data_IF_121692554545
#
_entry.id   IF_121692554545
#
_cell.length_a   1.000
_cell.length_b   1.000
_cell.length_c   1.000
_cell.angle_alpha   90.00
_cell.angle_beta   90.00
_cell.angle_gamma   90.00
#
_symmetry.space_group_name_H-M   'P 1'
#
loop_
_entity.id
_entity.type
_entity.pdbx_description
1 polymer ?
#
# COMPACT_ATOMS: atom_id res chain seq x y z
N UNK A 1 -8.48 3.21 4.19
CA UNK A 1 -7.81 2.60 3.17
C UNK A 1 -6.67 1.83 3.79
N UNK A 2 -6.60 0.84 3.11
CA UNK A 2 -5.80 -0.30 2.99
C UNK A 2 -4.57 -0.38 2.52
N UNK A 3 -3.61 -1.26 2.80
CA UNK A 3 -2.04 -1.14 2.22
C UNK A 3 -2.58 -1.92 0.51
N UNK A 4 -2.29 -1.40 -0.32
CA UNK A 4 -2.38 -1.50 -1.76
C UNK A 4 -4.00 -1.31 -1.91
N UNK A 5 -4.40 -0.27 -1.36
CA UNK A 5 -5.94 0.14 -1.82
C UNK A 5 -5.55 0.97 -3.05
N UNK A 6 -4.55 2.29 -3.02
CA UNK A 6 -4.26 2.92 -4.04
C UNK A 6 -3.00 3.38 -3.67
N UNK A 7 -2.12 3.00 -4.97
CA UNK A 7 -0.91 3.90 -4.91
C UNK A 7 -0.67 5.11 -6.11
N UNK A 8 0.14 5.96 -5.42
CA UNK A 8 0.53 7.54 -6.34
C UNK A 8 1.85 7.27 -6.99
N UNK A 9 1.75 7.54 -8.02
CA UNK A 9 2.95 7.51 -9.00
C UNK A 9 2.89 9.31 -9.66
N UNK A 10 4.49 9.53 -9.79
CA UNK A 10 4.82 10.65 -10.61
C UNK A 10 6.07 10.55 -10.83
N UNK A 11 6.60 11.62 -11.77
CA UNK A 11 8.06 12.11 -11.93
C UNK A 11 8.71 12.80 -10.96
N UNK A 12 9.90 12.64 -10.72
CA UNK A 12 10.92 14.01 -10.89
C UNK A 12 11.89 14.06 -11.09
N UNK A 13 12.82 15.29 -11.94
CA UNK A 13 13.64 15.58 -12.75
C UNK A 13 14.83 15.84 -12.04
N UNK A 14 15.86 15.47 -12.27
CA UNK A 14 17.49 16.19 -11.72
C UNK A 14 18.23 15.84 -13.05
N UNK A 15 19.75 16.04 -12.72
CA UNK A 15 20.51 16.51 -13.79
C UNK A 15 21.92 15.40 -12.88
N UNK A 16 22.82 14.98 -14.10
CA UNK A 16 24.02 14.57 -13.99
C UNK A 16 25.16 16.00 -13.40
N UNK A 17 26.18 16.05 -13.23
CA UNK A 17 27.52 16.55 -13.13
C UNK A 17 27.42 17.16 -14.33
N UNK A 18 27.42 16.28 -15.69
CA UNK A 18 27.73 17.03 -16.89
C UNK A 18 26.83 17.55 -17.34
N UNK A 19 25.37 17.81 -16.39
CA UNK A 19 24.55 18.27 -17.00
C UNK A 19 22.96 17.86 -17.87
N UNK A 20 23.82 16.12 -18.39
CA UNK A 20 22.64 15.37 -18.49
C UNK A 20 21.15 15.28 -17.99
N UNK A 21 19.71 15.26 -18.17
CA UNK A 21 18.75 15.31 -17.19
C UNK A 21 18.48 13.48 -17.31
N UNK A 22 18.37 12.58 -16.05
CA UNK A 22 17.48 12.16 -15.76
C UNK A 22 16.20 12.33 -15.26
N UNK A 23 15.33 11.43 -15.02
CA UNK A 23 13.96 11.35 -14.31
C UNK A 23 13.60 10.37 -13.19
N UNK A 24 13.67 9.99 -11.86
CA UNK A 24 12.71 9.38 -11.51
C UNK A 24 11.46 8.82 -11.66
N UNK A 25 10.82 7.58 -11.39
CA UNK A 25 9.85 7.06 -11.41
C UNK A 25 9.65 6.70 -9.88
N UNK A 26 8.94 7.81 -9.21
CA UNK A 26 8.32 7.53 -7.56
C UNK A 26 7.18 7.12 -7.74
N UNK A 27 6.92 5.72 -6.74
CA UNK A 27 5.80 4.89 -6.35
C UNK A 27 5.27 4.90 -5.11
N UNK A 28 4.44 5.14 -4.76
CA UNK A 28 3.76 5.68 -3.19
C UNK A 28 2.82 4.69 -2.98
N UNK A 29 2.77 3.99 -1.70
CA UNK A 29 1.53 3.18 -1.44
C UNK A 29 0.86 4.27 -0.33
N UNK A 30 -0.22 4.83 -0.81
CA UNK A 30 -1.09 5.82 0.27
C UNK A 30 -1.49 5.56 1.58
N UNK A 31 -1.86 4.36 1.90
CA UNK A 31 -2.12 3.95 3.11
C UNK A 31 -0.76 3.79 4.31
N UNK A 32 -0.07 2.91 3.61
CA UNK A 32 1.20 2.55 4.44
C UNK A 32 2.37 3.94 4.27
N UNK A 33 2.04 4.81 3.58
CA UNK A 33 2.99 5.65 3.08
C UNK A 33 4.58 5.22 2.54
N UNK A 34 4.52 3.88 2.91
CA UNK A 34 5.61 3.18 2.20
C UNK A 34 6.73 3.62 0.63
N UNK A 35 7.76 4.04 0.13
CA UNK A 35 8.04 4.33 -0.95
C UNK A 35 8.59 2.70 -1.67
N UNK A 36 7.30 2.35 -2.32
CA UNK A 36 7.55 1.27 -3.33
C UNK A 36 8.81 0.93 -4.22
N UNK A 37 8.92 1.94 -5.04
CA UNK A 37 9.93 2.41 -6.35
C UNK A 37 10.57 3.54 -6.02
N UNK A 38 11.68 3.55 -6.52
CA UNK A 38 12.41 5.14 -7.06
C UNK A 38 13.13 4.48 -8.63
N UNK A 39 12.54 4.56 -9.25
CA UNK A 39 13.39 4.12 -10.66
C UNK A 39 14.20 5.36 -11.41
N UNK A 40 15.73 5.64 -11.61
CA UNK A 40 16.15 6.52 -12.27
C UNK A 40 16.73 5.92 -13.30
N UNK A 41 16.15 6.63 -14.71
CA UNK A 41 16.38 6.01 -15.78
C UNK A 41 16.59 7.70 -16.34
N UNK A 42 17.78 7.80 -17.76
CA UNK A 42 16.92 8.99 -18.62
C UNK A 42 15.91 8.71 -19.64
N UNK A 43 15.42 7.49 -20.07
CA UNK A 43 14.33 7.28 -20.34
C UNK A 43 13.31 6.13 -19.88
N UNK A 44 12.09 6.79 -19.42
CA UNK A 44 11.17 6.08 -18.94
C UNK A 44 9.86 6.27 -19.70
N UNK A 45 9.66 5.75 -20.93
CA UNK A 45 8.70 5.08 -21.62
C UNK A 45 7.36 4.24 -20.50
N UNK A 46 6.02 4.31 -21.00
CA UNK A 46 5.32 3.77 -20.43
C UNK A 46 5.02 2.14 -20.48
N UNK A 47 6.12 1.91 -21.35
CA UNK A 47 6.19 0.21 -21.80
C UNK A 47 7.03 0.24 -20.06
N UNK A 48 8.27 0.87 -20.01
CA UNK A 48 9.51 0.92 -18.70
C UNK A 48 8.35 1.06 -17.69
N UNK A 49 7.52 1.80 -17.84
CA UNK A 49 7.12 1.97 -16.52
C UNK A 49 6.04 1.00 -16.01
N UNK A 50 5.57 0.14 -16.84
CA UNK A 50 4.27 -0.74 -16.72
C UNK A 50 5.14 -2.52 -16.15
N UNK A 51 6.68 -2.37 -16.44
CA UNK A 51 7.14 -3.43 -16.36
C UNK A 51 7.86 -2.91 -14.88
N UNK A 52 7.95 -2.16 -14.40
CA UNK A 52 8.29 -1.75 -12.77
C UNK A 52 7.04 -1.80 -11.90
N UNK A 53 6.49 -1.28 -12.12
CA UNK A 53 5.13 -1.96 -11.86
C UNK A 53 4.42 -3.42 -11.21
N UNK A 54 4.63 -3.96 -12.45
CA UNK A 54 4.53 -5.64 -12.49
C UNK A 54 5.57 -6.08 -11.29
N UNK A 55 7.15 -5.36 -11.33
CA UNK A 55 8.22 -6.06 -10.32
C UNK A 55 7.29 -5.60 -8.86
N UNK A 56 6.75 -4.69 -8.57
CA UNK A 56 6.34 -4.43 -7.46
C UNK A 56 5.02 -4.75 -7.12
N UNK A 57 3.99 -5.51 -7.96
CA UNK A 57 2.83 -6.08 -7.65
C UNK A 57 3.40 -6.92 -6.94
N UNK A 58 4.65 -8.10 -8.23
CA UNK A 58 5.03 -9.63 -7.73
C UNK A 58 5.59 -9.60 -5.98
N UNK A 59 6.04 -8.89 -5.80
CA UNK A 59 6.87 -8.85 -4.68
C UNK A 59 5.86 -7.90 -3.36
N UNK A 60 5.07 -7.52 -3.58
CA UNK A 60 3.57 -7.28 -2.62
C UNK A 60 2.11 -7.22 -2.71
N UNK A 61 2.06 -7.87 -4.06
CA UNK A 61 0.17 -7.78 -4.47
C UNK A 61 0.17 -6.51 -5.23
N UNK A 62 -1.47 -6.91 -5.70
CA UNK A 62 -1.88 -5.85 -6.72
C UNK A 62 -2.58 -4.46 -5.87
N UNK A 63 -2.76 -3.65 -6.37
CA UNK A 63 -3.07 -2.38 -6.29
C UNK A 63 -4.53 -2.26 -6.79
N UNK A 64 -5.66 -1.61 -5.81
CA UNK A 64 -6.72 -1.91 -6.67
C UNK A 64 -6.86 -0.19 -7.48
N UNK A 65 -6.18 0.30 -7.23
CA UNK A 65 -6.38 1.64 -8.26
C UNK A 65 -4.92 2.13 -7.86
N UNK A 66 -4.69 3.08 -9.24
CA UNK A 66 -3.48 4.26 -9.19
C UNK A 66 -3.74 5.22 -9.71
N UNK A 67 -3.03 6.68 -8.91
CA UNK A 67 -3.32 7.99 -9.64
C UNK A 67 -1.82 8.16 -9.94
N UNK A 68 -2.17 8.62 -11.08
CA UNK A 68 -1.18 9.86 -11.89
C UNK A 68 -1.07 11.25 -12.07
N UNK A 69 -0.29 12.08 -13.12
CA UNK A 69 -0.83 12.94 -13.54
C UNK A 69 -0.96 12.90 -14.87
N UNK A 70 -1.07 13.57 -16.23
CA UNK A 70 -1.36 12.84 -17.17
C UNK A 70 -0.15 13.66 -18.33
N UNK A 71 0.77 13.07 -17.31
CA UNK A 71 1.91 12.63 -18.80
C UNK A 71 2.16 11.86 -19.60
N UNK A 72 2.73 12.29 -20.65
CA UNK A 72 2.56 10.55 -21.95
C UNK A 72 3.19 9.47 -21.65
N UNK A 73 3.70 9.47 -20.54
CA UNK A 73 4.52 7.95 -20.56
C UNK A 73 3.11 7.22 -19.88
N UNK A 74 2.02 7.86 -18.54
CA UNK A 74 1.45 7.51 -18.06
C UNK A 74 -0.13 7.32 -18.93
N UNK A 75 -0.38 7.99 -20.05
CA UNK A 75 -1.46 8.20 -20.77
C UNK A 75 -0.60 7.19 -22.06
N UNK A 76 -0.15 6.53 -22.10
CA UNK A 76 0.32 5.56 -23.57
C UNK A 76 -0.19 4.85 -23.66
N UNK A 77 -0.31 4.18 -24.76
CA UNK A 77 -0.68 2.98 -25.24
C UNK A 77 0.05 1.62 -24.39
N UNK A 78 1.52 1.27 -23.70
CA UNK A 78 1.95 0.56 -23.15
C UNK A 78 1.13 0.46 -21.83
N UNK A 79 0.42 2.24 -21.23
CA UNK A 79 -0.24 1.93 -19.90
C UNK A 79 -1.23 1.64 -19.92
N UNK A 80 -2.34 1.89 -21.03
CA UNK A 80 -3.57 1.09 -21.50
C UNK A 80 -3.67 0.19 -21.67
N UNK A 81 -2.99 -0.53 -22.19
CA UNK A 81 -2.51 -2.03 -22.74
C UNK A 81 -2.92 -2.93 -21.13
N UNK A 82 -1.19 -2.19 -20.73
CA UNK A 82 -0.92 -2.55 -18.92
C UNK A 82 -2.48 -2.83 -18.14
N UNK A 83 -3.18 -1.45 -17.66
CA UNK A 83 -4.37 -1.48 -17.44
C UNK A 83 -5.27 -2.35 -17.75
N UNK A 84 -5.50 -2.76 -18.80
CA UNK A 84 -6.27 -3.70 -18.95
C UNK A 84 -6.40 -4.85 -19.05
N UNK A 85 -4.62 -5.48 -18.81
CA UNK A 85 -4.79 -6.71 -18.95
C UNK A 85 -4.51 -6.99 -17.25
N UNK A 86 -4.16 -6.03 -16.47
CA UNK A 86 -4.07 -6.12 -14.93
C UNK A 86 -5.42 -6.14 -13.96
N UNK A 87 -5.74 -5.31 -14.88
CA UNK A 87 -7.32 -4.76 -14.14
C UNK A 87 -7.36 -4.20 -13.14
N UNK A 88 -6.01 -3.22 -12.89
CA UNK A 88 -6.05 -2.45 -12.26
C UNK A 88 -6.67 -0.74 -12.38
N UNK A 89 -7.66 -0.28 -11.37
CA UNK A 89 -8.57 1.26 -11.93
C UNK A 89 -6.97 2.10 -12.53
N UNK A 90 -6.84 3.14 -13.04
CA UNK A 90 -5.94 4.02 -12.99
C UNK A 90 -6.82 5.52 -13.50
N UNK A 91 -6.42 6.31 -12.23
CA UNK A 91 -7.37 7.73 -11.94
C UNK A 91 -6.20 8.83 -12.55
N UNK A 92 -6.44 9.84 -13.74
CA UNK A 92 -5.65 10.66 -13.94
C UNK A 92 -6.61 12.04 -12.97
N UNK A 93 -5.54 12.48 -12.53
CA UNK A 93 -5.78 13.87 -11.79
C UNK A 93 -6.56 14.83 -13.19
N UNK A 94 -7.08 15.76 -12.45
CA UNK A 94 -7.21 17.20 -13.39
C UNK A 94 -6.54 18.39 -13.50
N UNK A 95 -6.51 18.56 -15.05
CA UNK A 95 -4.99 19.23 -15.20
C UNK A 95 -4.95 20.54 -13.99
N UNK A 96 -3.78 21.19 -13.74
CA UNK A 96 -3.77 22.57 -12.45
C UNK A 96 -4.81 21.73 -10.89
N UNK A 97 -4.08 20.42 -10.67
CA UNK A 97 -5.18 20.25 -9.65
C UNK A 97 -4.30 19.01 -8.91
N UNK A 98 -3.47 19.45 -8.31
CA UNK A 98 -2.02 18.43 -8.02
C UNK A 98 -2.96 17.66 -6.61
N UNK A 99 -3.22 18.76 -5.89
CA UNK A 99 -3.89 18.06 -4.69
C UNK A 99 -4.34 16.90 -4.56
N UNK A 100 -5.22 16.26 -5.71
CA UNK A 100 -5.86 15.26 -6.12
C UNK A 100 -4.83 14.13 -6.19
N UNK A 101 -3.28 14.27 -5.84
CA UNK A 101 -2.34 13.86 -5.75
C UNK A 101 -1.52 13.46 -4.20
N UNK A 102 -1.80 14.30 -3.38
CA UNK A 102 -1.37 14.98 -2.74
C UNK A 102 0.05 14.27 -1.70
N UNK A 103 -0.52 12.99 -1.66
CA UNK A 103 0.49 11.58 -1.10
C UNK A 103 1.82 12.10 -1.90
N UNK A 104 1.55 12.00 -3.10
CA UNK A 104 3.12 11.88 -4.03
C UNK A 104 3.77 13.27 -4.00
N UNK A 105 2.64 13.74 -3.80
CA UNK A 105 3.11 15.74 -3.40
C UNK A 105 4.33 16.28 -2.43
N UNK A 106 3.78 15.29 -1.25
CA UNK A 106 4.58 15.50 0.07
C UNK A 106 5.85 14.58 -0.23
N UNK A 107 5.62 13.56 -0.57
CA UNK A 107 6.72 12.45 -0.85
C UNK A 107 7.80 13.33 -1.91
N UNK A 108 7.12 13.57 -3.35
CA UNK A 108 8.05 14.25 -3.74
C UNK A 108 8.62 15.50 -3.22
N UNK A 109 8.40 16.30 -2.19
CA UNK A 109 9.36 17.44 -1.47
C UNK A 109 10.15 16.87 -0.51
N UNK A 110 9.89 16.04 0.16
CA UNK A 110 10.52 15.28 0.69
C UNK A 110 12.10 14.59 0.59
N UNK A 111 11.64 13.91 -0.95
CA UNK A 111 13.15 13.63 -1.93
C UNK A 111 13.88 14.04 -2.34
N UNK A 112 13.51 15.67 -2.52
CA UNK A 112 14.00 16.49 -3.21
C UNK A 112 15.04 17.69 -2.20
N UNK A 113 14.13 18.24 -0.90
CA UNK A 113 14.80 18.93 0.08
C UNK A 113 15.65 17.90 0.58
N UNK A 114 15.56 16.20 1.52
CA UNK A 114 15.81 15.46 2.21
C UNK A 114 17.22 14.77 0.95
N UNK A 115 17.41 14.85 -0.18
CA UNK A 115 18.72 14.11 -0.87
C UNK A 115 18.46 14.29 -2.12
N UNK A 116 17.74 14.88 -2.88
CA UNK A 116 18.02 14.98 -4.67
C UNK A 116 18.80 16.11 -4.61
N UNK A 117 18.36 17.54 -3.88
CA UNK A 117 18.99 18.52 -3.62
C UNK A 117 20.61 18.61 -2.77
N UNK A 118 20.80 17.82 -2.24
CA UNK A 118 21.87 17.36 -1.53
C UNK A 118 23.43 16.60 -2.04
N UNK A 119 22.94 15.80 -3.26
CA UNK A 119 23.50 14.81 -3.62
C UNK A 119 23.95 15.07 -5.53
N UNK A 120 25.22 15.04 -5.68
CA UNK A 120 25.43 15.38 -6.90
C UNK A 120 25.80 14.03 -7.39
N UNK A 121 25.23 13.97 -8.38
CA UNK A 121 25.36 12.73 -9.51
C UNK A 121 26.24 12.65 -10.43
N UNK A 122 27.03 11.92 -10.81
CA UNK A 122 28.24 11.72 -11.38
C UNK A 122 27.48 10.56 -13.16
N UNK A 123 26.74 9.17 -12.44
CA UNK A 123 26.28 8.23 -13.52
C UNK A 123 24.80 8.10 -12.59
N UNK A 124 24.23 7.33 -13.85
CA UNK A 124 22.70 6.74 -13.19
C UNK A 124 23.18 5.43 -12.73
N UNK A 125 24.15 4.79 -13.02
CA UNK A 125 23.91 3.63 -11.88
C UNK A 125 24.38 4.33 -10.21
N UNK A 126 25.54 5.82 -9.83
CA UNK A 126 25.81 6.06 -8.71
C UNK A 126 24.29 6.39 -8.25
N UNK A 127 23.13 7.23 -9.19
CA UNK A 127 22.05 7.54 -8.84
C UNK A 127 20.83 6.37 -8.44
N UNK A 128 20.93 5.27 -8.99
CA UNK A 128 20.71 4.23 -8.71
C UNK A 128 21.00 4.04 -7.47
N UNK A 129 22.15 3.56 -6.90
CA UNK A 129 22.35 2.63 -5.80
C UNK A 129 22.25 3.70 -4.58
N UNK A 130 22.11 5.23 -4.82
CA UNK A 130 21.81 6.32 -4.08
C UNK A 130 20.44 6.13 -3.80
N UNK A 131 19.47 6.40 -4.64
CA UNK A 131 17.93 5.91 -4.50
C UNK A 131 17.25 4.75 -3.70
N UNK A 132 18.47 3.74 -4.27
CA UNK A 132 18.03 2.54 -2.94
C UNK A 132 18.45 2.42 -1.98
N UNK A 133 19.27 3.18 -1.60
CA UNK A 133 20.04 3.14 -0.25
C UNK A 133 19.21 3.90 0.62
N UNK A 134 18.68 5.54 -0.02
CA UNK A 134 17.72 6.40 0.50
C UNK A 134 16.54 5.54 0.64
N UNK A 135 15.37 5.26 0.03
CA UNK A 135 14.30 4.11 -0.17
C UNK A 135 14.04 3.12 1.19
N UNK A 136 15.67 2.44 1.81
CA UNK A 136 15.77 2.09 2.48
C UNK A 136 15.26 2.65 3.63
N UNK A 137 16.33 3.20 3.75
CA UNK A 137 16.49 4.29 4.81
C UNK A 137 14.97 5.01 5.05
N UNK A 138 14.63 5.23 4.34
CA UNK A 138 13.44 6.07 4.18
C UNK A 138 12.25 5.26 4.86
N UNK A 139 12.56 3.80 4.71
CA UNK A 139 10.78 3.19 4.54
C UNK A 139 11.28 1.98 5.72
N UNK A 140 12.26 2.04 6.71
CA UNK A 140 12.95 1.06 7.75
C UNK A 140 12.96 2.08 8.90
N UNK A 141 13.84 2.87 8.50
CA UNK A 141 14.57 3.67 9.96
C UNK A 141 13.36 5.20 10.13
N UNK A 142 12.96 6.00 9.00
CA UNK A 142 12.54 7.20 9.41
C UNK A 142 11.27 6.86 9.75
N UNK A 143 11.20 7.71 10.94
CA UNK A 143 9.68 7.53 11.50
C UNK A 143 8.37 8.70 11.12
N UNK A 144 7.78 8.69 10.89
CA UNK A 144 6.80 9.43 10.31
C UNK A 144 5.58 9.58 11.68
N UNK A 145 5.67 11.19 11.84
CA UNK A 145 4.54 11.53 12.68
C UNK A 145 2.70 11.38 12.14
N UNK A 146 2.40 11.33 11.20
CA UNK A 146 1.21 10.67 10.45
C UNK A 146 1.00 9.56 10.44
N UNK A 147 2.01 8.66 10.90
CA UNK A 147 2.21 7.34 11.48
C UNK A 147 1.81 6.78 12.72
N UNK A 148 1.96 8.35 13.57
CA UNK A 148 2.13 7.43 14.76
C UNK A 148 3.34 7.74 15.70
N UNK A 149 4.62 8.38 14.52
CA UNK A 149 6.26 7.98 14.98
C UNK A 149 6.48 6.29 14.32
N UNK A 150 5.78 5.81 14.10
CA UNK A 150 6.32 4.45 13.07
C UNK A 150 6.91 4.38 11.82
N UNK A 151 7.78 3.98 11.24
CA UNK A 151 8.29 4.10 10.16
C UNK A 151 6.89 3.52 8.93
N UNK A 152 7.16 3.38 7.82
CA UNK A 152 6.43 2.81 6.88
C UNK A 152 6.26 1.32 6.84
N UNK A 153 7.38 0.68 6.96
CA UNK A 153 7.82 -0.51 7.42
C UNK A 153 6.86 -1.44 8.30
N UNK A 154 6.87 -0.29 9.45
CA UNK A 154 6.47 -0.75 10.99
C UNK A 154 4.97 -1.00 10.82
N UNK A 155 4.67 0.66 9.96
CA UNK A 155 3.25 0.52 9.97
C UNK A 155 2.27 -0.02 8.89
N UNK A 156 2.77 -0.51 7.78
CA UNK A 156 2.26 -1.57 7.09
C UNK A 156 2.53 -3.19 7.77
N UNK A 157 3.35 -2.87 8.55
CA UNK A 157 3.05 -4.59 9.37
C UNK A 157 1.71 -4.26 10.01
N UNK A 158 1.43 -3.20 10.81
CA UNK A 158 0.38 -3.13 11.67
C UNK A 158 -1.05 -3.52 11.01
N UNK A 159 -1.33 -3.33 9.86
CA UNK A 159 -2.20 -3.15 8.90
C UNK A 159 -2.40 -4.50 8.42
N UNK A 160 -1.14 -4.66 8.39
CA UNK A 160 -1.63 -6.64 7.56
C UNK A 160 -2.84 -7.14 7.96
N UNK A 161 -4.02 -7.05 7.42
CA UNK A 161 -4.96 -8.21 8.32
C UNK A 161 -4.55 -9.57 9.39
N UNK A 162 -4.13 -9.31 10.77
CA UNK A 162 -3.62 -10.75 11.12
C UNK A 162 -4.43 -11.27 10.48
N UNK A 163 -3.09 -12.79 9.58
CA UNK A 163 -3.66 -13.68 9.14
C UNK A 163 -4.61 -14.66 9.57
N UNK A 164 -5.63 -14.53 8.86
CA UNK A 164 -6.97 -15.02 9.47
C UNK A 164 -6.56 -16.49 10.49
N UNK A 165 -6.55 -15.67 11.67
CA UNK A 165 -5.95 -16.36 12.66
C UNK A 165 -6.91 -17.50 12.91
N UNK A 166 -7.16 -18.51 12.13
CA UNK A 166 -7.95 -19.81 11.95
C UNK A 166 -8.12 -19.70 13.76
N UNK A 167 -9.73 -19.21 13.86
CA UNK A 167 -10.42 -19.25 14.75
C UNK A 167 -9.97 -20.65 15.33
N UNK A 168 -9.20 -21.02 16.45
CA UNK A 168 -8.81 -21.93 16.66
C UNK A 168 -10.18 -22.30 17.92
N UNK A 169 -10.62 -23.26 17.45
CA UNK A 169 -11.71 -23.41 17.88
C UNK A 169 -11.54 -23.84 19.26
N UNK A 170 -12.02 -22.80 20.28
CA UNK A 170 -12.16 -23.47 21.59
C UNK A 170 -12.52 -24.24 22.06
N UNK A 171 -11.63 -25.50 22.09
CA UNK A 171 -11.99 -26.78 22.51
C UNK A 171 -12.32 -26.91 23.83
N UNK A 172 -13.80 -26.27 23.91
CA UNK A 172 -14.59 -26.17 25.47
C UNK A 172 -13.50 -27.84 26.31
N UNK A 173 -13.01 -27.10 27.68
CA UNK A 173 -13.27 -28.55 28.62
C UNK A 173 -14.22 -27.71 29.18
N UNK A 174 -15.09 -27.99 28.77
CA UNK A 174 -16.48 -28.29 29.69
C UNK A 174 -16.90 -30.11 29.39
N UNK A 175 -16.42 -30.63 31.24
CA UNK A 175 -17.21 -31.92 30.67
C UNK A 175 -18.69 -32.06 30.64
N UNK A 176 -19.23 -33.19 29.62
CA UNK A 176 -20.56 -33.12 29.67
C UNK A 176 -21.35 -33.38 31.06
N UNK A 177 -22.72 -33.15 31.51
CA UNK A 177 -23.39 -33.26 32.02
C UNK A 177 -24.23 -34.37 32.34
N UNK A 178 -23.66 -35.58 33.03
CA UNK A 178 -24.32 -36.81 33.07
C UNK A 178 -26.21 -36.92 33.16
N UNK A 179 -26.78 -36.99 32.09
CA UNK A 179 -28.09 -37.59 32.65
C UNK A 179 -28.27 -38.77 33.68
N UNK A 180 -29.30 -38.13 34.58
CA UNK A 180 -29.58 -39.00 35.60
C UNK A 180 -31.12 -39.52 34.92
N UNK A 181 -31.24 -40.56 35.14
CA UNK A 181 -32.61 -41.37 34.47
C UNK A 181 -34.06 -40.37 35.41
N UNK A 182 -34.92 -40.32 34.84
CA UNK A 182 -36.35 -39.49 35.70
C UNK A 182 -36.83 -41.32 36.26
N UNK A 183 -36.81 -41.33 37.47
CA UNK A 183 -37.19 -42.20 38.38
C UNK A 183 -39.06 -41.83 38.43
N UNK A 184 -39.98 -43.07 38.56
CA UNK A 184 -41.33 -42.84 38.42
C UNK A 184 -42.33 -42.16 39.38
N UNK A 185 -43.32 -42.17 38.97
CA UNK A 185 -44.36 -41.79 40.03
C UNK A 185 -44.55 -40.93 41.30
N UNK A 186 -45.27 -39.43 41.75
CA UNK A 186 -47.31 -39.86 41.75
C UNK A 186 -47.85 -38.59 41.76
N UNK A 187 -48.98 -39.19 41.43
CA UNK A 187 -50.25 -38.28 41.87
C UNK A 187 -50.78 -36.98 42.57
N UNK A 188 -51.18 -35.75 42.39
CA UNK A 188 -52.29 -35.50 42.80
C UNK A 188 -53.00 -34.47 41.93
N UNK A 189 -54.33 -34.13 42.12
CA UNK A 189 -55.25 -34.05 41.42
C UNK A 189 -55.66 -32.96 41.89
N UNK A 190 -56.28 -31.78 41.03
CA UNK A 190 -57.60 -30.52 41.19
C UNK A 190 -56.63 -29.40 41.86
N UNK A 191 -57.67 -28.54 41.19
CA UNK A 191 -58.71 -27.84 40.63
C UNK A 191 -58.65 -26.45 40.22
N UNK A 192 -59.86 -26.09 38.87
CA UNK A 192 -60.22 -24.93 38.22
C UNK A 192 -60.54 -23.72 39.31
N UNK A 193 -60.11 -22.95 39.30
CA UNK A 193 -61.41 -21.62 39.42
C UNK A 193 -60.75 -20.10 38.73
N UNK A 194 -61.79 -19.65 37.98
CA UNK A 194 -61.77 -18.58 37.32
C UNK A 194 -63.16 -18.00 38.03
N UNK A 195 -62.67 -16.57 38.41
CA UNK A 195 -62.94 -15.12 39.04
C UNK A 195 -62.64 -14.10 38.41
N UNK A 196 -62.81 -13.00 37.85
CA UNK A 196 -64.57 -12.55 37.41
C UNK A 196 -64.19 -11.60 36.63
#
# INVERSE_FOLDING_TARGET
MAANDRWSLDFVSDQFTDGRRFRVLTVVDDCTRECLALVADTSLSGLRVARELDRIIEARGKPKMIVSDNGSEFTSNGILQWTDRTKVEWHYIAPGKPIQNAFIESFKGRLRDEFLNETLFSSLTQARSALLNWRSDYNDHRPHSELGWMTPAEFAQTIKPRRDAVLRSRNGSAPQPAATAPNTATQNRWSKLKTG
#
